data_IF_123772570586
#
_entry.id   IF_123772570586
#
_cell.length_a   1.000
_cell.length_b   1.000
_cell.length_c   1.000
_cell.angle_alpha   90.00
_cell.angle_beta   90.00
_cell.angle_gamma   90.00
#
_symmetry.space_group_name_H-M   'P 1'
#
loop_
_entity.id
_entity.type
_entity.pdbx_description
1 polymer ?
#
# COMPACT_ATOMS: atom_id res chain seq x y z
N UNK A 1 -22.07 -21.91 -3.38
CA UNK A 1 -21.06 -22.30 -5.01
C UNK A 1 -20.28 -21.27 -5.10
N UNK A 2 -19.52 -21.93 -4.58
CA UNK A 2 -17.85 -20.73 -4.74
C UNK A 2 -17.25 -20.61 -6.15
N UNK A 3 -17.38 -19.52 -6.98
CA UNK A 3 -16.54 -19.19 -8.00
C UNK A 3 -14.87 -19.43 -7.76
N UNK A 4 -14.41 -20.64 -8.15
CA UNK A 4 -13.15 -20.93 -8.02
C UNK A 4 -12.49 -20.36 -8.88
N UNK A 5 -11.50 -19.29 -8.32
CA UNK A 5 -10.81 -18.16 -9.46
C UNK A 5 -9.76 -19.07 -9.73
N UNK A 6 -9.76 -19.48 -10.83
CA UNK A 6 -9.41 -19.82 -12.33
C UNK A 6 -8.37 -18.57 -12.87
N UNK A 7 -7.03 -19.18 -12.76
CA UNK A 7 -5.74 -18.50 -13.24
C UNK A 7 -6.47 -17.82 -14.74
N UNK A 8 -7.08 -18.15 -15.85
CA UNK A 8 -8.33 -18.05 -16.76
C UNK A 8 -9.03 -17.35 -16.78
N UNK A 9 -9.52 -17.16 -15.95
CA UNK A 9 -11.00 -16.08 -15.67
C UNK A 9 -10.34 -14.77 -15.15
N UNK A 10 -9.25 -14.71 -13.99
CA UNK A 10 -8.79 -13.56 -13.69
C UNK A 10 -7.83 -12.80 -14.92
N UNK A 11 -6.97 -13.76 -15.34
CA UNK A 11 -6.56 -13.05 -17.00
C UNK A 11 -7.81 -12.30 -17.81
N UNK A 12 -8.61 -12.82 -18.23
CA UNK A 12 -9.84 -12.79 -18.94
C UNK A 12 -10.01 -10.87 -18.68
N UNK A 13 -10.52 -10.98 -17.01
CA UNK A 13 -11.35 -9.92 -16.67
C UNK A 13 -10.32 -8.66 -17.11
N UNK A 14 -9.26 -9.10 -16.70
CA UNK A 14 -7.85 -8.09 -16.60
C UNK A 14 -7.77 -7.46 -18.02
N UNK A 15 -7.68 -8.55 -19.19
CA UNK A 15 -8.18 -8.32 -21.23
C UNK A 15 -9.10 -7.20 -21.42
N UNK A 16 -10.60 -7.31 -20.54
CA UNK A 16 -11.59 -7.25 -20.52
C UNK A 16 -11.61 -5.28 -19.78
N UNK A 17 -10.79 -5.42 -18.94
CA UNK A 17 -10.61 -3.86 -18.31
C UNK A 17 -9.54 -3.22 -18.74
N UNK A 18 -8.90 -3.57 -19.65
CA UNK A 18 -7.71 -2.73 -20.53
C UNK A 18 -6.28 -2.60 -19.48
N UNK A 19 -6.36 -3.76 -18.89
CA UNK A 19 -4.99 -3.98 -18.06
C UNK A 19 -3.96 -4.32 -19.34
N UNK A 20 -2.61 -3.91 -18.79
CA UNK A 20 -1.42 -4.37 -19.67
C UNK A 20 -0.62 -4.99 -18.48
N UNK A 21 -0.57 -6.19 -19.29
CA UNK A 21 0.39 -7.25 -17.92
C UNK A 21 1.88 -6.86 -18.03
N UNK A 22 2.77 -5.89 -16.99
CA UNK A 22 3.40 -6.34 -17.10
C UNK A 22 4.31 -7.71 -17.27
N UNK A 23 5.98 -7.71 -17.71
CA UNK A 23 6.78 -9.20 -17.73
C UNK A 23 7.36 -9.34 -16.39
N UNK A 24 7.43 -8.14 -15.80
CA UNK A 24 8.06 -8.49 -13.98
C UNK A 24 8.08 -7.13 -13.32
N UNK A 25 8.41 -7.26 -12.01
CA UNK A 25 8.37 -6.14 -10.71
C UNK A 25 9.49 -4.85 -11.44
N UNK A 26 10.24 -5.21 -12.22
CA UNK A 26 11.53 -4.13 -12.71
C UNK A 26 10.16 -3.16 -13.88
N UNK A 27 10.04 -4.05 -15.18
CA UNK A 27 9.14 -3.03 -16.17
C UNK A 27 7.75 -2.11 -14.90
N UNK A 28 7.59 -3.18 -14.45
CA UNK A 28 5.96 -2.41 -13.53
C UNK A 28 6.97 -0.74 -12.51
N UNK A 29 7.56 -1.73 -12.31
CA UNK A 29 9.22 -0.16 -11.65
C UNK A 29 8.98 0.98 -12.24
N UNK A 30 9.46 0.53 -13.54
CA UNK A 30 10.13 1.55 -14.30
C UNK A 30 8.74 2.48 -15.17
N UNK A 31 7.42 1.48 -14.90
CA UNK A 31 6.75 2.31 -15.95
C UNK A 31 5.50 2.63 -15.05
N UNK A 32 5.39 2.70 -13.93
CA UNK A 32 4.13 3.16 -12.70
C UNK A 32 4.66 3.96 -12.21
N UNK A 33 4.01 5.27 -12.03
CA UNK A 33 4.45 6.08 -10.99
C UNK A 33 3.14 5.99 -9.61
N UNK A 34 2.33 4.50 -9.32
CA UNK A 34 1.30 4.20 -8.28
C UNK A 34 1.81 2.56 -8.56
N UNK A 35 1.35 2.01 -6.83
CA UNK A 35 1.91 0.83 -7.00
C UNK A 35 0.88 0.51 -6.18
N UNK A 36 -0.49 -0.37 -6.38
CA UNK A 36 -1.31 -0.88 -5.80
C UNK A 36 -1.35 -2.43 -5.40
N UNK A 37 -0.87 -2.71 -4.13
CA UNK A 37 -1.08 -3.92 -3.83
C UNK A 37 -2.24 -4.42 -3.44
N UNK A 38 -2.55 -5.62 -3.79
CA UNK A 38 -4.00 -6.37 -3.22
C UNK A 38 -3.64 -7.68 -3.53
N UNK A 39 -3.29 -8.04 -2.75
CA UNK A 39 -2.65 -9.63 -2.47
C UNK A 39 -3.20 -10.34 -1.35
N UNK A 40 -2.76 -11.75 -0.78
CA UNK A 40 -3.50 -12.34 0.15
C UNK A 40 -2.82 -11.75 1.46
N UNK A 41 -2.87 -11.51 2.45
CA UNK A 41 -2.90 -10.47 3.51
C UNK A 41 -1.32 -10.94 4.03
N UNK A 42 -0.81 -12.62 4.14
CA UNK A 42 0.26 -13.16 4.31
C UNK A 42 1.46 -12.57 3.44
N UNK A 43 1.23 -12.52 2.15
CA UNK A 43 2.13 -12.46 1.02
C UNK A 43 2.61 -10.76 0.88
N UNK A 44 1.98 -10.11 1.71
CA UNK A 44 1.96 -8.35 1.49
C UNK A 44 3.79 -7.84 1.74
N UNK A 45 4.07 -8.98 2.94
CA UNK A 45 5.81 -8.21 3.21
C UNK A 45 6.83 -8.97 1.99
N UNK A 46 6.59 -10.11 1.30
CA UNK A 46 7.37 -10.52 0.29
C UNK A 46 7.17 -9.65 -0.87
N UNK A 47 5.95 -9.06 -1.07
CA UNK A 47 5.12 -8.71 -2.60
C UNK A 47 6.12 -6.78 -2.08
N UNK A 48 5.99 -6.41 -0.92
CA UNK A 48 6.72 -5.06 -0.66
C UNK A 48 8.25 -4.75 -1.11
N UNK A 49 8.90 -6.38 -0.38
CA UNK A 49 10.24 -6.12 -0.07
C UNK A 49 10.70 -6.35 -1.86
N UNK A 50 9.74 -7.27 -2.83
CA UNK A 50 9.81 -7.34 -3.70
C UNK A 50 10.06 -6.51 -5.02
N UNK A 51 9.49 -5.39 -4.59
CA UNK A 51 8.63 -3.73 -4.90
C UNK A 51 9.99 -2.97 -4.87
N UNK A 52 10.77 -3.06 -3.49
CA UNK A 52 11.69 -2.30 -3.04
C UNK A 52 13.01 -3.12 -3.57
N UNK A 53 13.01 -4.50 -3.92
CA UNK A 53 14.07 -4.95 -4.99
C UNK A 53 14.41 -4.28 -6.21
N UNK A 54 13.23 -4.43 -7.08
CA UNK A 54 13.10 -3.98 -8.14
C UNK A 54 13.09 -2.47 -8.70
N UNK A 55 13.58 -1.60 -7.27
CA UNK A 55 14.36 -0.39 -7.79
C UNK A 55 12.94 0.64 -7.80
N UNK A 56 11.37 0.83 -7.72
CA UNK A 56 10.45 0.98 -7.51
C UNK A 56 10.77 3.05 -7.01
N UNK A 57 10.06 3.68 -7.82
CA UNK A 57 10.50 4.79 -7.06
C UNK A 57 8.58 6.20 -7.28
N UNK A 58 8.31 6.23 -5.99
CA UNK A 58 6.83 6.29 -6.61
C UNK A 58 6.22 6.13 -5.05
N UNK A 59 4.61 5.91 -5.72
CA UNK A 59 3.94 5.76 -4.39
C UNK A 59 3.39 4.22 -4.16
N UNK A 60 3.94 3.73 -3.05
CA UNK A 60 3.16 2.16 -3.27
C UNK A 60 2.06 2.19 -2.05
N UNK A 61 0.70 1.83 -2.61
CA UNK A 61 -0.15 1.55 -1.63
C UNK A 61 -0.34 0.45 -1.18
N UNK A 62 -0.69 -0.13 -0.16
CA UNK A 62 -1.11 -1.30 0.69
C UNK A 62 -2.45 -1.85 0.71
N UNK A 63 -3.05 -2.17 -0.10
CA UNK A 63 -4.53 -2.56 0.27
C UNK A 63 -4.74 -3.61 0.73
N UNK A 64 -3.72 -3.95 1.34
CA UNK A 64 -4.33 -5.44 1.99
C UNK A 64 -4.81 -5.33 3.20
N UNK A 65 -5.51 -6.41 3.79
CA UNK A 65 -5.97 -6.23 5.14
C UNK A 65 -5.34 -7.04 5.81
N UNK A 66 -4.28 -6.38 6.34
CA UNK A 66 -2.95 -6.40 7.46
C UNK A 66 -3.37 -5.40 8.51
N UNK A 67 -2.38 -5.79 9.24
CA UNK A 67 -2.76 -5.38 10.99
C UNK A 67 -1.92 -3.72 10.57
N UNK A 68 -1.70 -2.94 11.71
CA UNK A 68 -0.93 -1.91 11.60
C UNK A 68 0.40 -2.11 12.29
N UNK A 69 0.48 -2.92 12.85
CA UNK A 69 1.84 -3.68 13.36
C UNK A 69 2.90 -4.10 11.65
N UNK A 70 2.00 -4.78 11.04
CA UNK A 70 2.43 -5.58 9.68
C UNK A 70 2.92 -4.13 8.71
N UNK A 71 1.88 -2.94 8.65
CA UNK A 71 1.98 -1.95 6.99
C UNK A 71 3.41 -1.22 8.44
N UNK A 72 3.65 -1.36 9.58
CA UNK A 72 5.26 -0.69 10.14
C UNK A 72 6.41 -1.51 9.73
N UNK A 73 6.04 -3.14 9.84
CA UNK A 73 7.02 -3.85 8.56
C UNK A 73 7.50 -3.47 7.02
N UNK A 74 6.80 -3.06 6.80
CA UNK A 74 6.31 -2.95 5.20
C UNK A 74 7.08 -1.93 4.97
N UNK A 75 6.98 -0.55 6.01
CA UNK A 75 7.33 0.61 6.30
C UNK A 75 8.65 0.83 6.45
N UNK A 76 9.36 0.09 7.32
CA UNK A 76 10.50 -0.67 7.07
C UNK A 76 11.61 -0.59 5.75
N UNK A 77 10.90 -1.64 5.39
CA UNK A 77 11.56 -1.95 3.95
C UNK A 77 11.98 -0.63 2.56
N UNK A 78 10.86 0.26 3.24
CA UNK A 78 10.93 1.56 2.61
C UNK A 78 11.10 2.87 3.12
N UNK A 79 12.43 2.71 4.15
CA UNK A 79 13.49 3.22 4.78
C UNK A 79 14.47 3.34 3.72
N UNK A 80 14.55 5.05 3.25
CA UNK A 80 15.73 5.33 2.66
C UNK A 80 15.95 4.92 1.20
N UNK A 81 14.65 4.21 0.71
CA UNK A 81 14.30 4.67 -0.66
C UNK A 81 13.12 5.20 -1.08
N UNK A 82 13.44 6.37 -2.37
CA UNK A 82 12.53 7.40 -2.95
C UNK A 82 10.80 6.77 -3.20
N UNK A 83 10.57 5.82 -2.23
CA UNK A 83 9.00 5.24 -2.09
C UNK A 83 8.31 6.16 -1.01
N UNK A 84 7.11 6.58 -1.56
CA UNK A 84 6.32 6.78 -0.22
C UNK A 84 4.79 5.57 0.05
N UNK A 85 4.63 5.71 0.70
CA UNK A 85 4.01 4.63 1.29
C UNK A 85 2.05 5.00 2.24
N UNK A 86 1.67 4.31 1.12
CA UNK A 86 0.20 5.02 2.16
C UNK A 86 -0.67 3.14 2.10
N UNK A 87 -1.38 3.66 3.27
CA UNK A 87 -1.47 2.69 3.84
C UNK A 87 -3.53 2.36 3.57
N UNK A 88 -3.83 1.15 2.45
CA UNK A 88 -4.80 1.36 1.89
C UNK A 88 -6.11 0.12 2.77
N UNK A 89 -6.91 0.31 2.78
CA UNK A 89 -8.06 -0.45 3.36
C UNK A 89 -9.25 -0.89 2.29
N UNK A 90 -9.38 -1.51 1.78
CA UNK A 90 -10.51 -1.88 0.90
C UNK A 90 -11.72 -2.45 1.98
N UNK A 91 -12.94 -1.80 2.16
CA UNK A 91 -13.50 -2.48 2.95
C UNK A 91 -15.33 -2.74 2.01
N UNK A 92 -15.90 -3.94 2.00
CA UNK A 92 -17.26 -3.85 1.32
C UNK A 92 -16.91 -4.84 0.37
N UNK A 93 -18.42 -5.63 -0.21
CA UNK A 93 -18.30 -6.19 -1.45
C UNK A 93 -17.80 -5.73 -2.71
N UNK A 94 -17.04 -6.86 -3.28
CA UNK A 94 -16.83 -6.16 -4.70
C UNK A 94 -17.64 -4.68 -5.44
N UNK A 95 -16.82 -4.16 -6.25
CA UNK A 95 -17.23 -2.74 -6.67
C UNK A 95 -18.35 -3.26 -8.09
N UNK A 96 -19.53 -3.33 -7.63
CA UNK A 96 -20.45 -3.74 -8.77
C UNK A 96 -21.73 -2.42 -8.40
N UNK A 97 -21.96 -2.29 -7.31
CA UNK A 97 -22.75 -1.08 -7.34
C UNK A 97 -21.88 0.05 -6.34
N UNK A 98 -21.99 1.33 -7.35
CA UNK A 98 -21.80 3.11 -6.15
C UNK A 98 -21.53 2.65 -5.15
N UNK A 99 -20.99 3.24 -3.91
CA UNK A 99 -21.30 3.18 -2.13
C UNK A 99 -21.02 2.10 -1.96
N UNK A 100 -21.28 1.09 -2.06
CA UNK A 100 -21.17 -0.47 -1.63
C UNK A 100 -19.36 -1.03 -1.34
N UNK A 101 -18.39 -0.47 -1.74
CA UNK A 101 -17.27 -0.52 -1.87
C UNK A 101 -16.76 0.86 -1.37
N UNK A 102 -15.81 0.97 -0.17
CA UNK A 102 -15.01 1.72 0.18
C UNK A 102 -13.52 1.45 0.36
N UNK A 103 -12.79 2.35 -0.09
CA UNK A 103 -11.27 2.76 0.27
C UNK A 103 -10.88 3.49 0.92
N UNK A 104 -10.51 2.97 2.02
CA UNK A 104 -9.44 4.14 2.64
C UNK A 104 -8.47 4.02 3.15
N UNK A 105 -8.14 5.30 2.96
CA UNK A 105 -6.64 5.89 2.60
C UNK A 105 -5.72 6.80 3.44
N UNK A 106 -4.60 6.23 3.72
CA UNK A 106 -3.61 6.85 5.27
C UNK A 106 -2.46 7.35 4.76
N UNK A 107 -1.92 8.31 4.67
CA UNK A 107 -0.55 8.42 4.60
C UNK A 107 -0.09 9.72 4.16
N UNK A 108 0.90 9.86 3.32
CA UNK A 108 1.40 11.55 3.19
C UNK A 108 0.30 12.16 2.19
N UNK A 109 -0.05 13.62 2.44
CA UNK A 109 -1.30 14.22 1.59
C UNK A 109 -1.03 13.87 0.52
N UNK A 110 0.07 14.33 -0.02
CA UNK A 110 0.21 14.12 -1.73
C UNK A 110 -0.11 13.28 -2.51
N UNK A 111 0.42 12.13 -1.76
CA UNK A 111 0.61 10.84 -2.18
C UNK A 111 -0.80 9.92 -2.12
N UNK A 112 -1.65 10.70 -1.04
CA UNK A 112 -3.07 10.34 -0.78
C UNK A 112 -4.08 10.96 -1.98
N UNK A 113 -3.52 11.99 -2.11
CA UNK A 113 -4.35 12.91 -3.11
C UNK A 113 -4.32 12.28 -4.29
N UNK A 114 -2.90 11.95 -4.76
CA UNK A 114 -2.57 11.43 -5.98
C UNK A 114 -2.82 9.87 -6.01
N UNK A 115 -3.69 9.39 -5.54
CA UNK A 115 -3.83 7.88 -5.18
C UNK A 115 -5.52 8.36 -5.38
N UNK A 116 -6.13 8.98 -4.63
CA UNK A 116 -7.19 9.30 -4.74
C UNK A 116 -7.97 9.52 -5.87
N UNK A 117 -7.31 10.45 -6.71
CA UNK A 117 -7.42 11.07 -8.08
C UNK A 117 -7.63 9.77 -9.19
N UNK A 118 -7.12 8.82 -9.16
CA UNK A 118 -7.21 7.74 -9.95
C UNK A 118 -8.60 7.38 -9.51
N UNK A 119 -9.13 7.24 -8.92
CA UNK A 119 -10.32 6.51 -8.33
C UNK A 119 -11.64 7.70 -8.65
N UNK A 120 -11.39 8.71 -9.12
CA UNK A 120 -12.32 9.73 -9.52
C UNK A 120 -13.35 9.24 -10.34
N UNK A 121 -14.77 9.42 -10.35
CA UNK A 121 -15.31 8.66 -11.27
C UNK A 121 -15.78 7.04 -11.51
N UNK A 122 -15.54 6.34 -11.20
CA UNK A 122 -15.01 5.15 -10.54
C UNK A 122 -16.34 4.51 -9.49
N UNK A 123 -16.29 3.48 -9.38
CA UNK A 123 -17.65 2.47 -8.68
C UNK A 123 -17.05 2.62 -7.09
N UNK A 124 -15.63 2.98 -6.88
CA UNK A 124 -15.51 2.70 -5.32
C UNK A 124 -14.71 4.00 -5.48
N UNK A 125 -15.48 4.55 -3.79
CA UNK A 125 -15.48 5.76 -3.42
C UNK A 125 -13.88 6.20 -2.37
N UNK A 126 -13.16 6.41 -2.67
CA UNK A 126 -11.71 7.00 -1.96
C UNK A 126 -12.37 7.52 -0.50
N UNK A 127 -11.49 7.38 0.70
CA UNK A 127 -11.96 8.18 2.22
C UNK A 127 -10.60 8.37 2.51
N UNK A 128 -10.22 9.48 2.20
CA UNK A 128 -8.49 9.78 2.64
C UNK A 128 -8.68 10.18 4.16
N UNK A 129 -7.87 9.81 4.71
CA UNK A 129 -7.30 10.24 5.98
C UNK A 129 -6.03 10.62 6.34
N UNK A 130 -6.05 12.08 6.43
CA UNK A 130 -5.39 12.71 6.23
C UNK A 130 -3.86 12.09 7.56
N UNK A 131 -2.75 11.71 7.52
CA UNK A 131 -1.90 11.65 8.78
C UNK A 131 -0.86 12.90 8.59
N UNK A 132 -1.29 14.10 9.52
CA UNK A 132 -0.35 14.80 9.44
C UNK A 132 1.25 14.41 9.71
N UNK A 133 2.27 14.80 9.04
CA UNK A 133 3.18 14.47 9.65
C UNK A 133 3.74 14.83 11.05
N UNK A 134 3.33 15.26 11.95
CA UNK A 134 3.43 15.58 13.32
C UNK A 134 4.22 14.59 14.00
N UNK A 135 6.04 14.50 13.48
CA UNK A 135 6.73 13.53 14.70
C UNK A 135 7.67 12.96 13.79
N UNK A 136 8.79 13.25 13.59
CA UNK A 136 10.23 11.75 13.20
C UNK A 136 9.83 10.81 14.08
N UNK A 137 9.75 9.89 13.31
CA UNK A 137 10.04 8.56 14.72
C UNK A 137 11.01 8.40 15.08
N UNK A 138 11.47 8.92 16.13
CA UNK A 138 12.50 9.43 17.00
C UNK A 138 12.28 7.98 17.49
N UNK A 139 13.64 7.47 17.23
CA UNK A 139 13.50 5.63 17.66
C UNK A 139 14.46 6.35 19.66
N UNK A 140 13.45 5.74 19.82
CA UNK A 140 13.77 5.85 21.63
C UNK A 140 15.35 5.20 21.98
N UNK A 141 15.82 6.45 22.33
CA UNK A 141 17.06 6.70 23.09
C UNK A 141 17.44 6.15 24.22
N UNK A 142 17.54 4.78 24.48
CA UNK A 142 17.51 4.41 25.84
C UNK A 142 18.78 4.66 26.16
N UNK A 143 19.21 6.08 26.41
CA UNK A 143 20.39 6.67 27.24
C UNK A 143 20.34 6.03 28.39
N UNK A 144 20.87 4.77 28.93
CA UNK A 144 21.66 4.85 30.45
C UNK A 144 21.66 6.23 30.97
N UNK A 145 21.42 6.44 32.47
CA UNK A 145 21.75 7.33 33.21
C UNK A 145 23.01 6.28 33.72
N UNK A 146 24.02 7.36 33.67
CA UNK A 146 24.90 6.46 35.06
C UNK A 146 24.39 6.91 36.67
N UNK A 147 24.69 6.15 37.18
CA UNK A 147 24.06 6.51 38.95
C UNK A 147 25.25 7.27 39.15
N UNK A 148 24.49 8.48 40.09
CA UNK A 148 25.71 9.42 40.59
C UNK A 148 25.77 8.74 41.94
N UNK A 149 26.94 8.85 42.49
CA UNK A 149 27.39 8.58 44.05
C UNK A 149 26.22 9.56 44.85
N UNK A 150 25.63 9.02 45.67
CA UNK A 150 25.43 9.26 47.31
C UNK A 150 26.02 9.48 48.02
N UNK A 151 26.04 10.54 48.58
CA UNK A 151 26.93 10.75 50.15
C UNK A 151 26.66 10.08 51.24
#
# INVERSE_FOLDING_TARGET
>A
MGAARTLAGTRERATEAGLRAAADLTELAERCAIVLSVCPPAAAPDVAASVAAAGFRGVYVDANAVSPQRMGEIGVLFTGVPVTLVDGGITGPPPRTRGTTRLYLSGEPEAVASVSALFDGTLLTPHPHAVTASGRCGAGDHRRSPAGPVP
#
